data_IF_262476919258
#
_entry.id   IF_262476919258
#
_cell.length_a   1.000
_cell.length_b   1.000
_cell.length_c   1.000
_cell.angle_alpha   90.00
_cell.angle_beta   90.00
_cell.angle_gamma   90.00
#
_symmetry.space_group_name_H-M   'P 1'
#
loop_
_entity.id
_entity.type
_entity.pdbx_description
1 polymer ?
#
# COMPACT_ATOMS: atom_id res chain seq x y z
N UNK A 1 -31.86 -20.02 11.59
CA UNK A 1 -31.57 -19.79 10.66
C UNK A 1 -29.95 -19.46 10.19
N UNK A 2 -29.44 -20.17 9.31
CA UNK A 2 -28.43 -19.98 8.66
C UNK A 2 -27.94 -18.76 7.88
N UNK A 3 -27.11 -18.14 8.58
CA UNK A 3 -26.77 -16.94 8.57
C UNK A 3 -25.96 -16.49 6.67
N UNK A 4 -26.77 -16.45 5.38
CA UNK A 4 -26.37 -16.65 4.44
C UNK A 4 -24.84 -15.82 4.22
N UNK A 5 -23.88 -16.89 3.55
CA UNK A 5 -22.72 -16.35 3.04
C UNK A 5 -22.93 -14.99 2.68
N UNK A 6 -22.26 -14.14 2.91
CA UNK A 6 -21.98 -12.66 2.18
C UNK A 6 -21.03 -13.02 1.14
N UNK A 7 -21.25 -12.45 0.04
CA UNK A 7 -20.76 -12.84 -1.18
C UNK A 7 -19.75 -12.24 -1.17
N UNK A 8 -18.82 -12.51 -1.90
CA UNK A 8 -17.34 -12.51 -1.50
C UNK A 8 -17.15 -11.36 -2.66
N UNK A 9 -16.66 -10.01 -2.46
CA UNK A 9 -16.25 -9.02 -3.06
C UNK A 9 -15.65 -9.15 -4.40
N UNK A 10 -16.78 -9.16 -5.69
CA UNK A 10 -15.73 -9.11 -7.16
C UNK A 10 -14.37 -8.55 -6.93
N UNK A 11 -13.69 -9.02 -7.64
CA UNK A 11 -12.17 -8.30 -8.31
C UNK A 11 -13.34 -7.53 -8.78
N UNK A 12 -12.18 -6.34 -9.10
CA UNK A 12 -12.86 -5.00 -10.58
C UNK A 12 -12.07 -5.81 -11.69
N UNK A 13 -12.23 -5.71 -12.87
CA UNK A 13 -11.95 -5.82 -14.14
C UNK A 13 -10.37 -5.04 -14.66
N UNK A 14 -9.44 -5.76 -14.84
CA UNK A 14 -8.08 -5.23 -15.03
C UNK A 14 -8.05 -3.13 -15.61
N UNK A 15 -9.12 -2.91 -16.26
CA UNK A 15 -9.38 -2.01 -16.49
C UNK A 15 -9.92 -0.87 -15.74
N UNK A 16 -11.16 -1.23 -14.80
CA UNK A 16 -11.42 -0.12 -13.94
C UNK A 16 -10.37 -0.25 -12.58
N UNK A 17 -9.57 -1.35 -12.33
CA UNK A 17 -8.76 -1.38 -11.67
C UNK A 17 -7.12 -0.49 -11.77
N UNK A 18 -6.88 -0.65 -13.08
CA UNK A 18 -5.74 0.71 -13.70
C UNK A 18 -6.69 1.74 -14.01
N UNK A 19 -7.75 2.06 -14.17
CA UNK A 19 -8.48 3.43 -13.71
C UNK A 19 -8.33 3.87 -12.63
N UNK A 20 -8.48 3.30 -11.69
CA UNK A 20 -8.46 3.71 -9.91
C UNK A 20 -7.37 4.17 -9.69
N UNK A 21 -5.96 3.60 -10.16
CA UNK A 21 -4.55 3.53 -9.53
C UNK A 21 -3.70 4.61 -10.70
N UNK A 22 -4.68 4.94 -11.76
CA UNK A 22 -3.71 5.93 -12.99
C UNK A 22 -4.64 7.65 -12.41
N UNK A 23 -6.02 7.06 -12.05
CA UNK A 23 -7.02 8.63 -11.97
C UNK A 23 -6.09 9.49 -11.05
N UNK A 24 -6.33 10.67 -11.69
CA UNK A 24 -5.44 12.00 -10.85
C UNK A 24 -6.67 13.06 -11.21
N UNK A 25 -6.98 13.96 -9.73
CA UNK A 25 -7.60 14.76 -9.40
C UNK A 25 -7.70 15.90 -9.45
N UNK A 26 -7.36 16.56 -10.53
CA UNK A 26 -7.18 18.21 -11.17
C UNK A 26 -7.45 19.12 -10.12
N UNK A 27 -8.36 18.60 -9.57
CA UNK A 27 -9.41 19.67 -7.97
C UNK A 27 -8.58 19.07 -6.42
N UNK A 28 -8.09 18.05 -6.70
CA UNK A 28 -7.35 17.67 -5.18
C UNK A 28 -6.21 18.48 -5.04
N UNK A 29 -5.85 18.94 -3.37
CA UNK A 29 -4.71 19.07 -2.84
C UNK A 29 -3.54 18.20 -2.93
N UNK A 30 -2.19 18.22 -4.12
CA UNK A 30 -1.30 17.79 -4.24
C UNK A 30 -0.32 17.22 -3.73
N UNK A 31 -0.83 16.97 -2.33
CA UNK A 31 -0.02 16.65 -1.54
C UNK A 31 -1.39 15.19 -0.85
N UNK A 32 -2.55 15.34 -0.71
CA UNK A 32 -3.97 14.60 -0.57
C UNK A 32 -3.65 13.13 -1.76
N UNK A 33 -3.35 14.24 -3.25
CA UNK A 33 -3.51 13.39 -4.41
C UNK A 33 -2.23 12.18 -4.36
N UNK A 34 -0.77 12.88 -4.15
CA UNK A 34 0.10 11.97 -4.07
C UNK A 34 0.32 10.72 -3.21
N UNK A 35 -0.30 11.47 -1.71
CA UNK A 35 -0.47 10.41 -0.86
C UNK A 35 -1.47 8.96 -1.73
N UNK A 36 -2.46 9.13 -1.85
CA UNK A 36 -3.84 8.24 -2.38
C UNK A 36 -3.43 8.27 -3.53
N UNK A 37 -2.52 8.21 -4.07
CA UNK A 37 -2.05 7.87 -5.82
C UNK A 37 -0.91 7.02 -5.02
N UNK A 38 -0.36 7.24 -4.22
CA UNK A 38 1.17 5.84 -3.53
C UNK A 38 0.00 4.80 -3.00
N UNK A 39 -0.94 4.82 -2.22
CA UNK A 39 -1.81 4.17 -1.66
C UNK A 39 -2.85 2.73 -2.57
N UNK A 40 -3.13 3.76 -3.32
CA UNK A 40 -3.68 2.59 -4.15
C UNK A 40 -2.81 1.75 -5.28
N UNK A 41 -1.48 2.35 -5.46
CA UNK A 41 -0.91 2.11 -6.39
C UNK A 41 0.12 0.35 -5.22
N UNK A 42 0.13 0.86 -4.21
CA UNK A 42 0.77 -0.21 -3.04
C UNK A 42 -0.27 -1.66 -3.21
N UNK A 43 -1.67 -1.11 -2.87
CA UNK A 43 -2.76 -2.12 -2.48
C UNK A 43 -3.35 -3.07 -3.26
N UNK A 44 -3.01 -2.51 -5.17
CA UNK A 44 -3.40 -3.20 -6.12
C UNK A 44 -1.99 -3.84 -6.72
N UNK A 45 -1.18 -2.74 -6.54
CA UNK A 45 0.53 -3.42 -7.36
C UNK A 45 1.39 -4.47 -6.52
N UNK A 46 0.66 -4.23 -5.04
CA UNK A 46 1.47 -5.04 -3.92
C UNK A 46 0.64 -6.23 -3.53
N UNK A 47 -0.55 -5.77 -3.48
CA UNK A 47 -1.81 -6.70 -2.46
C UNK A 47 -1.38 -6.82 -1.62
N UNK A 48 -1.16 -5.49 -1.11
CA UNK A 48 -1.09 -5.64 0.68
C UNK A 48 -2.51 -5.32 1.03
N UNK A 49 -2.05 -6.29 2.33
CA UNK A 49 -3.29 -6.24 3.24
C UNK A 49 -3.30 -4.49 3.83
N UNK A 50 -4.24 -4.37 4.32
CA UNK A 50 -4.99 -2.92 4.75
C UNK A 50 -3.89 -2.63 5.96
N UNK A 51 -4.20 -3.20 6.71
CA UNK A 51 -3.31 -3.66 8.20
C UNK A 51 -1.34 -4.01 7.80
N UNK A 52 -1.18 -4.49 6.71
CA UNK A 52 0.54 -4.16 6.83
C UNK A 52 1.01 -2.70 6.07
N UNK A 53 -0.44 -2.14 5.01
CA UNK A 53 0.23 -0.61 4.65
C UNK A 53 -0.08 0.36 5.88
N UNK A 54 -0.85 0.36 6.87
CA UNK A 54 -1.09 0.70 7.49
C UNK A 54 0.38 0.88 8.53
N UNK A 55 0.80 -0.16 8.72
CA UNK A 55 1.76 -0.89 9.43
C UNK A 55 3.26 -0.36 9.25
N UNK A 56 3.59 0.63 7.53
CA UNK A 56 4.44 0.85 7.14
C UNK A 56 5.48 2.34 7.46
N UNK A 57 6.29 2.24 7.66
CA UNK A 57 7.29 3.13 7.63
C UNK A 57 7.67 3.61 7.22
N UNK A 58 8.47 4.83 6.54
CA UNK A 58 9.98 5.33 5.70
C UNK A 58 10.80 4.54 6.03
N UNK A 59 11.25 4.55 6.95
CA UNK A 59 12.42 3.42 7.04
C UNK A 59 12.59 2.53 7.87
N UNK A 60 13.13 1.50 7.54
CA UNK A 60 13.73 0.30 8.74
C UNK A 60 14.17 0.77 9.80
N UNK A 61 13.64 0.39 11.16
CA UNK A 61 13.92 0.41 12.54
C UNK A 61 13.46 -1.02 13.20
N UNK A 62 13.80 -1.30 14.51
CA UNK A 62 13.45 -2.23 15.08
C UNK A 62 12.26 -1.89 15.57
N UNK A 63 11.44 -1.14 15.65
CA UNK A 63 10.25 -1.08 16.18
C UNK A 63 9.17 -1.17 14.97
N UNK A 64 9.95 -1.04 13.83
CA UNK A 64 9.47 -0.92 12.73
C UNK A 64 8.08 -1.90 12.35
N UNK A 65 6.87 -1.69 12.36
CA UNK A 65 6.27 -3.25 11.52
C UNK A 65 6.23 -3.63 10.17
N UNK A 66 6.59 -2.48 9.34
CA UNK A 66 7.17 -2.46 7.84
C UNK A 66 7.76 -1.40 7.42
N UNK A 67 8.19 -1.58 6.47
CA UNK A 67 9.15 -0.07 5.62
C UNK A 67 8.86 -0.82 4.02
N UNK A 68 9.24 0.20 3.37
CA UNK A 68 9.22 0.23 1.53
C UNK A 68 10.64 0.97 1.86
N UNK A 69 11.90 -0.29 0.65
CA UNK A 69 12.94 -0.42 0.14
C UNK A 69 12.73 0.00 -1.41
N UNK A 70 12.81 1.75 -1.61
CA UNK A 70 12.59 1.87 -3.03
C UNK A 70 13.82 1.57 -3.94
N UNK A 71 14.65 1.31 -3.63
CA UNK A 71 15.90 1.15 -4.64
C UNK A 71 15.77 -0.70 -4.73
N UNK A 72 15.27 -1.21 -3.73
CA UNK A 72 15.30 -2.66 -3.88
C UNK A 72 14.14 -2.86 -4.65
N UNK A 73 13.25 -2.24 -4.66
CA UNK A 73 11.24 -2.33 -4.97
C UNK A 73 10.82 -3.40 -4.06
N UNK A 74 10.79 -3.20 -2.54
CA UNK A 74 10.72 -3.86 -1.74
C UNK A 74 9.77 -3.61 -0.47
N UNK A 75 8.30 -4.56 -0.51
CA UNK A 75 7.40 -3.84 1.11
C UNK A 75 7.60 -4.84 1.90
N UNK A 76 8.73 -4.60 3.07
CA UNK A 76 8.36 -5.20 3.85
C UNK A 76 7.48 -5.58 4.71
N UNK A 77 6.99 -6.41 5.06
CA UNK A 77 5.73 -6.55 5.64
C UNK A 77 5.39 -7.35 6.95
N UNK A 78 4.85 -6.95 8.08
CA UNK A 78 4.80 -8.00 9.10
C UNK A 78 3.06 -8.67 8.92
N UNK A 79 3.11 -9.95 8.49
CA UNK A 79 1.79 -10.67 7.94
C UNK A 79 1.13 -11.20 9.06
N UNK A 80 0.25 -12.52 9.70
CA UNK A 80 -0.28 -12.87 10.22
C UNK A 80 0.52 -13.78 11.58
N UNK A 81 0.22 -14.15 12.41
CA UNK A 81 1.64 -14.43 13.33
C UNK A 81 3.04 -14.09 13.29
N UNK A 82 2.91 -12.90 13.16
CA UNK A 82 4.31 -11.93 13.53
C UNK A 82 5.26 -12.29 12.48
N UNK A 83 5.33 -13.07 11.29
CA UNK A 83 5.82 -13.44 10.11
C UNK A 83 6.34 -12.84 9.40
N UNK A 84 6.95 -11.82 9.20
CA UNK A 84 7.90 -10.89 8.10
C UNK A 84 7.79 -11.92 6.79
N UNK A 85 7.78 -10.91 5.76
CA UNK A 85 7.62 -11.08 4.55
C UNK A 85 8.08 -9.90 3.48
N UNK A 86 8.47 -10.19 2.36
CA UNK A 86 8.87 -9.31 1.55
C UNK A 86 7.70 -9.53 0.22
N UNK A 87 7.35 -8.59 -0.28
CA UNK A 87 6.69 -7.99 -1.39
C UNK A 87 7.04 -6.72 -2.54
N UNK A 88 6.74 -7.78 -3.55
CA UNK A 88 7.61 -6.64 -4.54
C UNK A 88 6.93 -5.48 -4.86
N UNK A 89 7.71 -4.01 -5.31
CA UNK A 89 6.79 -3.12 -5.61
C UNK A 89 7.07 -2.74 -7.02
N UNK A 90 6.08 -3.13 -7.53
CA UNK A 90 6.38 -2.71 -9.45
C UNK A 90 6.74 -0.66 -9.32
N UNK A 91 7.16 -0.91 -10.50
CA UNK A 91 7.39 0.60 -10.89
C UNK A 91 6.72 1.70 -10.83
N UNK A 92 5.37 1.07 -11.01
CA UNK A 92 4.61 2.31 -11.12
C UNK A 92 4.32 2.65 -9.59
N UNK A 93 4.32 1.98 -8.79
CA UNK A 93 3.85 2.21 -7.03
C UNK A 93 5.81 2.47 -6.52
N UNK A 94 6.86 2.51 -7.19
CA UNK A 94 7.81 3.21 -7.01
C UNK A 94 7.83 4.69 -7.28
N UNK A 95 7.39 5.40 -8.27
CA UNK A 95 6.99 6.31 -8.81
C UNK A 95 6.12 7.13 -8.44
N UNK A 96 5.14 6.83 -7.73
CA UNK A 96 4.00 7.26 -6.86
C UNK A 96 4.70 7.35 -5.11
N UNK A 97 4.93 6.01 -4.61
CA UNK A 97 6.03 6.65 -3.61
C UNK A 97 6.99 7.71 -3.44
N UNK A 98 7.83 7.82 -4.51
CA UNK A 98 8.77 9.16 -4.71
C UNK A 98 8.37 10.52 -4.52
N UNK A 99 6.87 10.61 -5.54
CA UNK A 99 6.12 11.48 -5.96
C UNK A 99 5.60 12.04 -4.25
N UNK A 100 5.12 10.68 -3.49
CA UNK A 100 4.53 11.09 -2.04
C UNK A 100 5.56 11.29 -1.35
N UNK A 101 6.65 10.60 -1.02
CA UNK A 101 7.97 11.30 0.11
C UNK A 101 8.54 12.01 -0.11
N UNK A 102 8.32 12.92 -1.97
CA UNK A 102 8.68 14.36 -1.90
C UNK A 102 7.92 15.29 -1.30
N UNK A 103 6.67 14.89 -1.54
CA UNK A 103 5.64 15.96 -0.84
C UNK A 103 5.29 15.64 0.86
N UNK A 104 5.65 14.82 1.47
CA UNK A 104 5.27 14.05 2.40
C UNK A 104 5.15 15.00 3.74
N UNK A 105 6.60 15.44 3.97
CA UNK A 105 6.94 16.18 4.69
C UNK A 105 6.20 17.78 4.75
N UNK A 106 5.82 18.25 3.38
CA UNK A 106 5.49 19.81 3.26
C UNK A 106 3.82 19.59 3.60
N UNK A 107 3.47 19.46 4.39
CA UNK A 107 2.47 20.07 4.83
C UNK A 107 1.37 21.01 4.61
N UNK A 108 0.34 20.76 3.61
CA UNK A 108 -0.35 22.22 3.37
C UNK A 108 -0.50 23.30 4.55
N UNK A 109 -0.15 24.54 4.19
CA UNK A 109 -0.43 25.66 5.58
C UNK A 109 -1.88 25.61 5.72
N UNK A 110 -2.34 25.33 7.68
CA UNK A 110 -3.76 25.35 7.84
C UNK A 110 -4.03 24.21 8.33
N UNK A 111 -3.66 22.96 8.40
CA UNK A 111 -3.57 22.12 9.22
C UNK A 111 -2.52 21.65 10.09
N UNK A 112 -1.98 22.91 10.41
CA UNK A 112 -0.79 23.13 11.50
C UNK A 112 -1.45 22.29 12.55
N UNK A 113 0.17 21.33 12.78
CA UNK A 113 0.42 20.35 13.68
C UNK A 113 -0.44 21.01 15.46
N UNK A 114 -2.11 20.62 15.71
CA UNK A 114 -2.18 20.66 16.78
C UNK A 114 -1.50 19.22 17.19
N UNK A 115 -0.05 19.76 17.01
CA UNK A 115 0.22 18.50 18.07
C UNK A 115 -0.05 19.10 19.87
N UNK A 116 -0.88 17.65 20.06
CA UNK A 116 -1.24 18.00 21.85
C UNK A 116 -0.14 18.98 22.37
N UNK A 117 -0.84 20.04 23.05
CA UNK A 117 0.48 21.11 23.46
C UNK A 117 1.11 20.19 24.41
N UNK A 118 2.49 19.97 24.32
CA UNK A 118 3.13 19.25 25.42
C UNK A 118 3.51 20.05 26.42
N UNK A 119 2.67 20.32 27.53
CA UNK A 119 2.87 20.85 28.63
C UNK A 119 4.42 20.31 28.89
N UNK A 120 5.68 21.75 28.81
CA UNK A 120 6.98 21.67 29.08
C UNK A 120 7.52 20.56 29.28
N UNK A 121 7.71 19.61 28.40
CA UNK A 121 8.42 18.43 28.32
C UNK A 121 10.00 18.86 28.35
N UNK A 122 10.67 18.33 29.15
CA UNK A 122 11.88 18.74 29.83
C UNK A 122 12.90 18.46 28.40
N UNK A 123 13.86 18.64 27.84
CA UNK A 123 14.86 18.29 26.40
C UNK A 123 15.01 16.73 27.31
N UNK A 124 14.62 15.84 26.66
CA UNK A 124 14.93 14.45 26.43
C UNK A 124 13.71 13.02 26.37
N UNK A 125 12.95 14.21 26.58
CA UNK A 125 11.27 13.10 26.44
C UNK A 125 10.85 13.01 25.51
N UNK A 126 10.81 12.47 23.96
CA UNK A 126 10.20 12.10 23.22
C UNK A 126 9.34 11.08 23.04
N UNK A 127 8.09 11.13 23.70
CA UNK A 127 7.59 9.85 24.24
C UNK A 127 7.44 8.54 22.69
N UNK A 128 7.74 7.61 23.06
CA UNK A 128 7.82 6.67 21.60
C UNK A 128 7.11 6.54 21.10
N UNK A 129 5.56 7.68 21.53
CA UNK A 129 4.45 7.49 20.83
C UNK A 129 4.59 8.38 19.66
N UNK A 130 5.35 9.16 20.20
CA UNK A 130 5.67 10.79 18.74
C UNK A 130 6.27 10.08 17.73
N UNK A 131 7.48 9.51 18.47
CA UNK A 131 8.52 8.84 17.40
C UNK A 131 7.66 7.95 16.33
N UNK A 132 7.34 7.17 16.90
CA UNK A 132 6.53 6.05 16.07
C UNK A 132 5.32 6.64 15.03
N UNK A 133 4.76 7.99 15.27
CA UNK A 133 3.53 8.71 14.57
C UNK A 133 4.26 9.10 13.23
N UNK A 134 5.78 9.99 13.62
CA UNK A 134 6.47 10.42 12.89
C UNK A 134 7.41 9.38 11.43
N UNK A 135 7.63 8.72 11.94
CA UNK A 135 7.90 6.91 11.01
C UNK A 135 6.85 6.47 10.31
N UNK A 136 5.93 7.07 10.32
CA UNK A 136 4.51 5.97 9.41
C UNK A 136 4.88 6.56 8.39
N UNK A 137 5.07 5.83 7.02
CA UNK A 137 4.70 6.12 5.89
C UNK A 137 3.87 7.27 5.40
N UNK A 138 2.22 6.27 5.82
CA UNK A 138 1.63 7.61 5.79
C UNK A 138 0.46 8.16 6.49
N UNK A 139 0.69 9.61 6.46
CA UNK A 139 -0.17 10.44 7.71
C UNK A 139 -0.98 11.08 7.27
N UNK A 140 -2.23 11.45 7.86
CA UNK A 140 -3.09 12.67 7.89
C UNK A 140 -2.89 13.71 7.96
N UNK A 141 -3.84 14.56 7.78
CA UNK A 141 -3.44 16.43 7.51
C UNK A 141 -2.88 16.39 9.10
N UNK A 142 -3.11 15.95 10.41
CA UNK A 142 -2.74 16.13 11.15
C UNK A 142 -1.09 15.48 12.04
N UNK A 143 -0.31 15.31 10.55
CA UNK A 143 0.73 14.28 10.44
C UNK A 143 0.88 13.13 10.98
N UNK A 144 -0.56 12.78 11.85
CA UNK A 144 -0.46 11.07 12.54
C UNK A 144 -0.56 10.53 11.36
N UNK A 145 -0.34 9.21 11.68
CA UNK A 145 -0.44 7.69 10.71
C UNK A 145 -1.52 7.71 10.55
N UNK A 146 -1.98 7.11 9.33
CA UNK A 146 -3.28 7.46 8.59
C UNK A 146 -4.13 5.72 9.10
N UNK A 147 -5.52 6.14 9.56
CA UNK A 147 -5.86 5.06 9.81
C UNK A 147 -6.75 4.21 9.10
N UNK A 148 -6.57 2.65 8.97
CA UNK A 148 -7.77 1.77 8.16
C UNK A 148 -8.95 2.71 7.62
N UNK A 149 -9.81 3.14 8.36
CA UNK A 149 -10.96 3.86 8.14
C UNK A 149 -10.65 5.16 7.07
N UNK A 150 -9.62 6.16 7.79
CA UNK A 150 -9.49 6.97 6.36
C UNK A 150 -8.92 6.37 5.34
N UNK A 151 -8.08 5.54 5.24
CA UNK A 151 -7.80 4.82 3.88
C UNK A 151 -9.19 4.38 3.36
N UNK A 152 -9.92 3.48 3.85
CA UNK A 152 -10.78 2.83 3.13
C UNK A 152 -12.29 4.04 2.81
N UNK A 153 -12.20 5.05 2.91
CA UNK A 153 -12.98 6.40 2.64
C UNK A 153 -12.25 7.11 1.32
N UNK A 154 -11.03 7.12 1.58
CA UNK A 154 -10.55 7.94 0.42
C UNK A 154 -10.44 7.01 -0.64
N UNK A 155 -10.45 5.61 -0.81
CA UNK A 155 -10.63 4.74 -1.91
C UNK A 155 -11.95 4.67 -2.33
N UNK A 156 -12.88 4.95 -1.76
CA UNK A 156 -14.15 5.03 -1.84
C UNK A 156 -14.45 6.38 -2.76
N UNK A 157 -14.13 7.37 -2.19
CA UNK A 157 -14.48 8.59 -2.73
C UNK A 157 -13.71 8.81 -3.84
N UNK A 158 -11.91 8.14 -4.47
CA UNK A 158 -11.43 8.02 -5.31
C UNK A 158 -11.79 7.43 -6.66
N UNK A 159 -12.30 6.26 -6.01
CA UNK A 159 -13.12 5.48 -7.02
C UNK A 159 -14.31 5.80 -7.95
N UNK A 160 -14.99 7.04 -6.87
CA UNK A 160 -16.29 7.42 -7.08
C UNK A 160 -15.96 8.64 -8.31
N UNK A 161 -14.75 9.22 -7.90
CA UNK A 161 -14.49 10.44 -8.63
C UNK A 161 -13.58 9.79 -9.77
N UNK A 162 -12.94 9.18 -10.03
CA UNK A 162 -12.57 8.26 -11.17
C UNK A 162 -13.67 7.05 -12.42
N UNK A 163 -14.97 7.79 -11.53
CA UNK A 163 -15.83 7.13 -12.73
C UNK A 163 -15.95 5.70 -12.39
N UNK A 164 -15.68 4.86 -11.68
CA UNK A 164 -16.18 3.49 -11.61
C UNK A 164 -17.42 3.64 -10.85
N UNK A 165 -17.91 2.40 -11.53
CA UNK A 165 -20.13 1.82 -11.41
C UNK A 165 -19.77 1.84 -9.66
N UNK A 166 -19.22 1.05 -9.12
CA UNK A 166 -19.26 0.57 -7.38
C UNK A 166 -17.73 1.15 -6.70
N UNK A 167 -18.22 1.72 -5.59
CA UNK A 167 -16.98 2.08 -4.32
C UNK A 167 -16.64 1.08 -4.16
N UNK A 168 -15.04 1.55 -4.37
CA UNK A 168 -13.91 0.32 -4.37
C UNK A 168 -13.43 0.33 -2.65
N UNK A 169 -12.73 -0.74 -2.44
CA UNK A 169 -12.03 -0.61 -0.70
C UNK A 169 -11.48 -1.86 -0.85
N UNK A 170 -10.18 -1.55 0.06
CA UNK A 170 -8.88 -1.99 0.29
C UNK A 170 -9.14 -3.74 -0.38
N UNK A 171 -9.72 -4.22 0.48
CA UNK A 171 -10.00 -5.81 0.11
C UNK A 171 -10.32 -5.96 -1.32
N UNK A 172 -11.25 -5.46 -2.02
CA UNK A 172 -11.40 -5.56 -3.22
C UNK A 172 -9.83 -5.18 -4.98
N UNK A 173 -9.06 -3.97 -4.48
CA UNK A 173 -7.94 -4.03 -4.68
C UNK A 173 -7.20 -5.61 -4.60
N UNK A 174 -6.96 -5.54 -3.38
CA UNK A 174 -6.03 -7.11 -3.03
C UNK A 174 -6.85 -8.50 -3.54
N UNK A 175 -7.82 -8.65 -3.45
CA UNK A 175 -8.36 -9.30 -4.69
C UNK A 175 -8.67 -9.17 -5.94
N UNK A 176 -8.50 -8.58 -6.43
CA UNK A 176 -8.35 -7.85 -8.04
C UNK A 176 -6.52 -7.87 -8.27
N UNK A 177 -5.00 -7.47 -7.29
CA UNK A 177 -4.31 -8.13 -7.53
C UNK A 177 -3.83 -9.79 -7.90
N UNK A 178 -4.95 -10.52 -6.40
CA UNK A 178 -4.65 -12.02 -6.85
C UNK A 178 -4.86 -12.72 -7.88
N UNK A 179 -6.43 -12.10 -8.35
CA UNK A 179 -7.01 -12.74 -9.94
C UNK A 179 -6.36 -11.91 -10.96
N UNK A 180 -6.01 -11.02 -11.17
CA UNK A 180 -5.46 -10.54 -12.08
C UNK A 180 -3.80 -11.53 -12.72
N UNK A 181 -2.88 -11.37 -11.31
CA UNK A 181 -1.92 -12.07 -11.42
C UNK A 181 -1.76 -13.74 -11.68
N UNK A 182 -3.24 -14.26 -11.09
CA UNK A 182 -3.39 -15.87 -11.45
C UNK A 182 -3.64 -15.99 -12.90
N UNK A 183 -4.78 -15.02 -13.27
CA UNK A 183 -4.95 -15.41 -14.97
C UNK A 183 -3.65 -14.74 -15.74
N UNK A 184 -2.31 -14.30 -15.59
CA UNK A 184 -1.82 -13.50 -15.95
C UNK A 184 -0.36 -14.67 -15.76
N UNK A 185 -0.07 -15.38 -14.69
CA UNK A 185 0.83 -16.30 -14.52
C UNK A 185 0.57 -17.95 -14.04
N UNK A 186 1.60 -18.51 -14.47
CA UNK A 186 1.33 -20.46 -14.57
C UNK A 186 1.64 -20.45 -13.02
N UNK A 187 2.40 -19.98 -12.68
CA UNK A 187 2.76 -20.27 -11.35
C UNK A 187 1.82 -19.61 -9.78
N UNK A 188 1.19 -20.77 -9.71
CA UNK A 188 -0.24 -20.69 -8.69
C UNK A 188 0.74 -20.07 -7.06
N UNK A 189 1.81 -21.58 -7.26
CA UNK A 189 2.28 -21.14 -5.69
C UNK A 189 2.84 -19.72 -5.77
N UNK A 190 3.71 -19.52 -6.87
CA UNK A 190 4.11 -18.04 -6.45
C UNK A 190 2.97 -16.92 -5.71
N UNK A 191 2.06 -17.25 -6.58
CA UNK A 191 1.00 -16.38 -6.48
C UNK A 191 0.55 -16.32 -4.86
N UNK A 192 0.32 -17.16 -4.67
CA UNK A 192 -0.05 -17.74 -3.35
C UNK A 192 0.62 -17.33 -2.07
N UNK A 193 2.12 -17.40 -2.13
CA UNK A 193 3.61 -16.89 -1.68
C UNK A 193 3.44 -15.36 -1.19
N UNK A 194 3.27 -14.77 -2.54
CA UNK A 194 3.36 -13.19 -2.29
C UNK A 194 1.70 -13.50 -1.67
N UNK A 195 0.58 -13.58 -1.65
CA UNK A 195 -0.58 -12.87 -1.13
C UNK A 195 -0.20 -13.58 0.82
N UNK A 196 0.75 -14.46 0.73
CA UNK A 196 0.94 -14.77 2.11
C UNK A 196 -0.10 -15.94 2.41
N UNK A 197 -0.61 -16.61 2.59
CA UNK A 197 -1.33 -17.51 2.47
C UNK A 197 -1.21 -18.17 3.29
N UNK A 198 -1.92 -18.74 4.59
CA UNK A 198 -0.85 -19.29 5.71
C UNK A 198 -1.21 -21.10 5.35
N UNK A 199 -1.39 -21.58 4.45
CA UNK A 199 -1.97 -22.90 4.68
C UNK A 199 -1.09 -24.17 3.98
N UNK A 200 0.36 -23.55 3.37
CA UNK A 200 0.70 -24.14 3.17
C UNK A 200 2.12 -24.35 4.23
N UNK A 201 2.16 -25.46 5.28
CA UNK A 201 2.95 -26.09 5.74
C UNK A 201 4.07 -26.00 4.94
N UNK A 202 4.93 -25.12 5.33
CA UNK A 202 6.81 -24.99 5.34
C UNK A 202 7.18 -23.65 6.00
N UNK A 203 7.98 -23.27 7.37
CA UNK A 203 8.53 -22.29 7.63
C UNK A 203 9.97 -22.17 6.68
N UNK A 204 9.69 -21.69 5.46
CA UNK A 204 10.82 -21.67 4.73
C UNK A 204 10.89 -20.24 5.33
N UNK A 205 12.42 -19.64 5.46
CA UNK A 205 12.79 -18.81 5.26
C UNK A 205 13.14 -18.31 4.33
N UNK A 206 12.42 -16.80 3.40
CA UNK A 206 13.14 -16.13 2.44
C UNK A 206 14.23 -15.90 2.00
N UNK A 207 14.56 -16.55 1.01
CA UNK A 207 16.21 -16.54 0.61
C UNK A 207 15.98 -14.84 -0.39
N UNK A 208 17.14 -14.11 -1.01
CA UNK A 208 17.39 -13.57 -1.90
C UNK A 208 17.04 -13.74 -2.70
N UNK A 209 17.25 -15.39 -3.40
CA UNK A 209 17.21 -15.77 -4.16
C UNK A 209 15.23 -16.49 -4.17
N UNK A 210 14.36 -16.48 -3.43
CA UNK A 210 13.30 -16.96 -3.38
C UNK A 210 12.46 -15.84 -3.95
N UNK A 211 13.04 -14.34 -3.32
CA UNK A 211 12.19 -13.14 -3.79
C UNK A 211 12.95 -12.64 -5.27
N UNK A 212 13.99 -13.12 -5.50
CA UNK A 212 14.15 -12.50 -7.62
C UNK A 212 13.31 -13.49 -8.09
N UNK A 213 12.72 -14.75 -8.02
CA UNK A 213 11.63 -15.55 -8.63
C UNK A 213 10.51 -14.70 -8.49
N UNK A 214 9.88 -14.77 -6.96
CA UNK A 214 8.81 -13.68 -7.22
C UNK A 214 8.41 -12.72 -7.97
N UNK A 215 9.89 -11.62 -7.84
CA UNK A 215 9.73 -10.57 -8.60
C UNK A 215 9.64 -11.02 -10.27
N UNK A 216 10.10 -11.64 -10.48
CA UNK A 216 9.97 -11.91 -12.46
C UNK A 216 9.11 -12.55 -12.53
N UNK A 217 8.30 -13.54 -11.79
CA UNK A 217 6.47 -13.77 -11.84
C UNK A 217 5.97 -12.71 -11.80
N UNK A 218 5.89 -11.48 -10.83
CA UNK A 218 5.22 -10.73 -10.98
C UNK A 218 5.56 -9.44 -11.81
N UNK A 219 6.48 -9.23 -12.39
CA UNK A 219 6.93 -8.58 -13.76
C UNK A 219 6.50 -8.92 -14.95
N UNK A 220 6.15 -10.72 -15.00
CA UNK A 220 6.01 -11.28 -16.32
C UNK A 220 4.53 -10.99 -16.44
N UNK A 221 4.21 -11.03 -15.33
CA UNK A 221 2.60 -10.94 -14.88
C UNK A 221 1.16 -10.23 -14.87
N UNK A 222 2.21 -9.07 -13.79
CA UNK A 222 0.70 -8.18 -13.63
C UNK A 222 0.86 -7.03 -14.32
N UNK A 223 -0.47 -6.42 -14.46
CA UNK A 223 -0.55 -5.31 -15.25
C UNK A 223 0.33 -3.97 -15.40
N UNK A 224 0.56 -3.98 -13.99
CA UNK A 224 1.28 -2.30 -13.88
C UNK A 224 2.32 -2.77 -14.02
N UNK A 225 3.74 -3.93 -14.03
CA UNK A 225 4.50 -4.03 -14.26
C UNK A 225 4.69 -3.51 -15.84
N UNK A 226 3.87 -3.64 -16.53
CA UNK A 226 4.13 -3.76 -17.78
C UNK A 226 4.29 -1.98 -18.36
N UNK A 227 3.61 -1.72 -17.60
CA UNK A 227 2.55 -0.06 -18.21
C UNK A 227 4.50 0.94 -18.04
N UNK A 228 4.64 1.36 -19.65
CA UNK A 228 5.51 2.07 -19.31
C UNK A 228 5.30 3.71 -18.99
N UNK A 229 6.08 4.21 -18.34
CA UNK A 229 5.42 5.56 -18.26
C UNK A 229 5.41 6.19 -19.45
N UNK A 230 4.39 6.97 -20.18
CA UNK A 230 3.86 7.60 -21.17
C UNK A 230 5.26 8.72 -21.38
N UNK A 231 6.43 8.73 -21.75
CA UNK A 231 7.29 9.60 -21.54
C UNK A 231 6.68 10.86 -22.47
N UNK A 232 6.85 11.78 -21.84
CA UNK A 232 6.84 13.53 -21.64
C UNK A 232 7.73 13.81 -23.18
N UNK A 233 6.05 13.94 -24.41
CA UNK A 233 7.31 14.38 -25.63
C UNK A 233 6.97 16.00 -25.09
#
# INVERSE_FOLDING_TARGET
>A
APKAAKPLPKALGVDDAVQLVSFQSASADPWLEARDAAIAELLYGGGLRLAELTGLDVRASNQARGWVDLQAGEAHVLGKGSKRRIVPVGAQAVLALQGWLALRDQMPKGHARQAPALAAATPGSVTAGAAAEQAALFIGQRGTRLTAQSIWQRLKSRSLQAGLALPVHPHMLRHSFASHLLQSSSDLRGVQELLGHANISTTQIYTRLDFGHLAKAYDAAHPRAHLKSKGSK
#
